data_IF_238390586693
#
_entry.id   IF_238390586693
#
_cell.length_a   1.000
_cell.length_b   1.000
_cell.length_c   1.000
_cell.angle_alpha   90.00
_cell.angle_beta   90.00
_cell.angle_gamma   90.00
#
_symmetry.space_group_name_H-M   'P 1'
#
loop_
_entity.id
_entity.type
_entity.pdbx_description
1 polymer ?
#
# COMPACT_ATOMS: atom_id res chain seq x y z
N UNK A 1 -4.00 -21.56 25.62
CA UNK A 1 -5.47 -21.42 25.00
C UNK A 1 -5.57 -20.06 23.86
N UNK A 2 -6.06 -20.75 22.93
CA UNK A 2 -6.38 -19.79 21.64
C UNK A 2 -7.78 -19.59 21.33
N UNK A 3 -8.08 -18.62 21.40
CA UNK A 3 -9.62 -17.65 20.95
C UNK A 3 -9.46 -17.42 19.69
N UNK A 4 -9.06 -18.05 18.92
CA UNK A 4 -9.02 -17.55 17.23
C UNK A 4 -10.92 -17.43 16.45
N UNK A 5 -11.43 -16.82 17.10
CA UNK A 5 -12.36 -15.97 16.56
C UNK A 5 -12.74 -15.36 14.58
N UNK A 6 -12.90 -16.79 13.96
CA UNK A 6 -12.20 -16.23 12.93
C UNK A 6 -13.66 -15.70 12.17
N UNK A 7 -13.37 -14.34 11.94
CA UNK A 7 -14.39 -13.32 11.47
C UNK A 7 -14.79 -13.86 9.76
N UNK A 8 -15.72 -14.79 9.60
CA UNK A 8 -16.47 -14.71 8.19
C UNK A 8 -16.86 -13.68 7.71
N UNK A 9 -16.35 -14.07 6.68
CA UNK A 9 -16.76 -12.61 5.73
C UNK A 9 -18.10 -12.97 4.72
N UNK A 10 -19.20 -12.37 4.73
CA UNK A 10 -20.62 -12.59 3.72
C UNK A 10 -19.43 -12.94 2.78
N UNK A 11 -20.29 -14.28 1.92
CA UNK A 11 -19.87 -14.58 0.64
C UNK A 11 -20.84 -14.23 -0.42
N UNK A 12 -19.98 -13.35 -1.38
CA UNK A 12 -20.61 -12.54 -2.45
C UNK A 12 -21.84 -13.50 -3.17
N UNK A 13 -23.06 -12.71 -3.32
CA UNK A 13 -24.27 -13.20 -3.97
C UNK A 13 -23.69 -13.70 -5.79
N UNK A 14 -24.14 -14.68 -5.82
CA UNK A 14 -23.75 -15.62 -6.83
C UNK A 14 -24.45 -15.18 -8.20
N UNK A 15 -23.38 -14.69 -8.91
CA UNK A 15 -23.87 -14.30 -10.36
C UNK A 15 -25.05 -14.91 -10.61
N UNK A 16 -26.00 -13.54 -10.99
CA UNK A 16 -26.99 -14.22 -12.15
C UNK A 16 -26.76 -14.99 -12.90
N UNK A 17 -27.73 -15.84 -13.70
CA UNK A 17 -27.00 -16.45 -14.86
C UNK A 17 -27.25 -15.24 -16.13
N UNK A 18 -26.08 -15.13 -16.72
CA UNK A 18 -26.46 -14.61 -18.17
C UNK A 18 -28.07 -15.41 -19.14
N UNK A 19 -28.68 -14.16 -19.18
CA UNK A 19 -29.64 -14.46 -20.08
C UNK A 19 -28.96 -13.96 -21.30
N UNK A 20 -28.33 -15.05 -21.98
CA UNK A 20 -28.09 -15.00 -23.45
C UNK A 20 -28.84 -14.33 -24.51
N UNK A 21 -28.13 -13.81 -25.50
CA UNK A 21 -29.28 -12.93 -26.17
C UNK A 21 -29.94 -13.15 -27.50
N UNK A 22 -30.79 -14.05 -26.85
CA UNK A 22 -32.49 -14.08 -27.57
C UNK A 22 -32.33 -12.82 -28.35
N UNK A 23 -32.26 -12.85 -29.15
CA UNK A 23 -33.19 -11.69 -29.91
C UNK A 23 -34.83 -12.24 -30.62
N UNK A 24 -35.42 -12.29 -29.78
CA UNK A 24 -37.07 -12.94 -29.57
C UNK A 24 -37.54 -11.29 -29.70
N UNK A 25 -37.39 -11.21 -31.61
CA UNK A 25 -38.56 -9.79 -32.08
C UNK A 25 -40.00 -10.33 -31.91
N UNK A 26 -40.36 -9.25 -30.96
CA UNK A 26 -42.16 -9.55 -30.76
C UNK A 26 -42.46 -8.37 -31.84
N UNK A 27 -42.68 -9.17 -33.23
CA UNK A 27 -43.63 -8.73 -34.34
C UNK A 27 -45.00 -8.73 -33.70
N UNK A 28 -45.70 -7.70 -33.40
CA UNK A 28 -46.72 -7.11 -33.39
C UNK A 28 -47.26 -7.15 -34.65
N UNK A 29 -48.32 -8.27 -35.05
CA UNK A 29 -49.07 -8.38 -36.32
C UNK A 29 -50.41 -7.13 -36.00
N UNK A 30 -50.71 -5.99 -35.84
CA UNK A 30 -51.80 -5.75 -36.42
C UNK A 30 -52.60 -6.15 -37.51
N UNK A 31 -52.82 -7.04 -37.40
CA UNK A 31 -53.77 -7.76 -39.13
C UNK A 31 -55.53 -6.65 -38.60
N UNK A 32 -55.21 -5.87 -38.95
CA UNK A 32 -56.65 -5.45 -39.04
C UNK A 32 -57.64 -6.49 -40.56
N UNK A 33 -58.39 -7.34 -40.21
CA UNK A 33 -59.08 -7.33 -41.44
C UNK A 33 -61.19 -7.28 -40.70
N UNK A 34 -61.92 -6.56 -40.93
CA UNK A 34 -63.52 -6.77 -41.07
C UNK A 34 -64.06 -7.92 -41.29
N UNK A 35 -65.22 -8.13 -40.46
CA UNK A 35 -66.46 -9.08 -41.84
C UNK A 35 -66.24 -10.19 -41.44
N UNK A 36 -66.67 -11.15 -40.51
CA UNK A 36 -68.12 -12.17 -40.82
C UNK A 36 -68.99 -12.36 -39.60
N UNK A 37 -70.37 -12.70 -39.61
CA UNK A 37 -71.13 -12.24 -38.68
C UNK A 37 -70.85 -14.29 -38.67
N UNK A 38 -70.89 -14.49 -36.50
CA UNK A 38 -71.41 -16.13 -36.35
C UNK A 38 -71.67 -15.89 -34.88
N UNK A 39 -73.16 -16.16 -34.63
CA UNK A 39 -73.70 -16.37 -33.22
C UNK A 39 -72.52 -17.47 -32.35
N UNK A 40 -72.26 -17.51 -31.46
CA UNK A 40 -71.99 -18.65 -30.44
C UNK A 40 -71.47 -17.92 -28.99
N UNK A 41 -72.18 -18.73 -28.20
CA UNK A 41 -72.21 -17.92 -26.53
C UNK A 41 -70.74 -18.55 -26.16
N UNK A 42 -70.21 -17.29 -25.66
CA UNK A 42 -69.48 -16.92 -24.57
C UNK A 42 -69.66 -16.86 -23.50
N UNK A 43 -69.67 -17.90 -22.82
CA UNK A 43 -69.57 -18.18 -21.50
C UNK A 43 -68.46 -17.16 -20.65
N UNK A 44 -68.81 -16.29 -19.66
CA UNK A 44 -67.57 -15.43 -19.01
C UNK A 44 -67.40 -16.20 -17.93
N UNK A 45 -66.66 -17.42 -18.17
CA UNK A 45 -65.72 -18.28 -16.78
C UNK A 45 -65.35 -17.02 -15.79
N UNK A 46 -66.25 -16.40 -14.90
CA UNK A 46 -65.62 -15.82 -13.64
C UNK A 46 -65.11 -16.67 -12.68
N UNK A 47 -63.70 -15.95 -12.38
CA UNK A 47 -62.85 -17.41 -11.58
C UNK A 47 -63.73 -17.36 -10.36
N UNK A 48 -63.83 -18.97 -9.79
CA UNK A 48 -64.78 -19.47 -8.55
C UNK A 48 -64.14 -18.03 -7.40
N UNK A 49 -65.77 -17.37 -7.21
CA UNK A 49 -65.25 -16.69 -5.44
C UNK A 49 -64.34 -17.59 -4.71
N UNK A 50 -64.18 -19.04 -4.65
CA UNK A 50 -62.99 -19.51 -4.09
C UNK A 50 -61.59 -19.44 -4.18
N UNK A 51 -61.21 -18.68 -5.41
CA UNK A 51 -59.84 -18.78 -5.87
C UNK A 51 -59.55 -17.22 -5.57
N UNK A 52 -60.54 -16.28 -5.80
CA UNK A 52 -60.80 -14.64 -5.49
C UNK A 52 -60.30 -14.58 -3.57
N UNK A 53 -61.22 -15.59 -3.12
CA UNK A 53 -60.85 -15.53 -1.37
C UNK A 53 -59.60 -16.43 -1.50
N UNK A 54 -59.42 -17.03 -1.50
CA UNK A 54 -57.87 -17.35 -1.22
C UNK A 54 -56.81 -16.75 -1.46
N UNK A 55 -56.73 -15.93 -2.74
CA UNK A 55 -56.11 -14.92 -3.00
C UNK A 55 -55.80 -14.05 -2.11
N UNK A 56 -57.03 -13.22 -1.40
CA UNK A 56 -57.41 -12.21 -0.71
C UNK A 56 -56.80 -12.75 1.08
N UNK A 57 -56.30 -13.99 0.91
CA UNK A 57 -56.37 -14.99 2.34
C UNK A 57 -54.40 -15.08 2.54
N UNK A 58 -54.27 -15.11 1.46
CA UNK A 58 -52.73 -14.82 1.05
C UNK A 58 -51.62 -14.22 0.72
N UNK A 59 -52.65 -12.82 0.11
CA UNK A 59 -52.13 -11.33 0.55
C UNK A 59 -52.29 -10.64 1.90
N UNK A 60 -53.30 -11.29 2.60
CA UNK A 60 -53.36 -11.23 3.67
C UNK A 60 -52.69 -11.48 4.48
N UNK A 61 -52.13 -12.60 4.22
CA UNK A 61 -50.60 -13.46 5.08
C UNK A 61 -49.42 -13.19 5.09
N UNK A 62 -49.32 -12.54 3.93
CA UNK A 62 -48.06 -11.74 3.58
C UNK A 62 -47.66 -10.25 3.98
N UNK A 63 -49.15 -9.91 4.23
CA UNK A 63 -48.93 -8.17 4.64
C UNK A 63 -48.97 -8.60 6.49
N UNK A 64 -49.49 -9.63 7.19
CA UNK A 64 -49.10 -9.82 8.18
C UNK A 64 -47.20 -10.58 8.84
N UNK A 65 -47.16 -11.27 7.82
CA UNK A 65 -45.92 -11.58 7.94
C UNK A 65 -44.76 -10.37 7.62
N UNK A 66 -45.08 -9.16 6.70
CA UNK A 66 -44.60 -8.40 6.58
C UNK A 66 -44.72 -7.25 7.64
N UNK A 67 -45.64 -6.65 8.51
CA UNK A 67 -45.73 -6.23 9.62
C UNK A 67 -45.33 -6.60 10.64
N UNK A 68 -44.68 -8.10 11.17
CA UNK A 68 -44.19 -9.16 11.80
C UNK A 68 -43.31 -9.03 11.80
N UNK A 69 -42.21 -8.63 10.61
CA UNK A 69 -41.23 -8.79 9.98
C UNK A 69 -40.64 -7.36 10.02
N UNK A 70 -41.31 -5.93 10.18
CA UNK A 70 -41.03 -4.82 10.31
C UNK A 70 -41.26 -4.56 11.87
N UNK A 71 -41.78 -4.99 12.44
CA UNK A 71 -41.64 -5.29 13.95
C UNK A 71 -40.44 -5.60 14.44
N UNK A 72 -39.95 -6.64 14.17
CA UNK A 72 -38.64 -7.84 13.78
C UNK A 72 -37.65 -6.67 13.93
N UNK A 73 -37.25 -5.84 12.38
CA UNK A 73 -36.45 -5.25 12.31
C UNK A 73 -36.48 -3.78 13.40
N UNK A 74 -37.58 -3.26 13.99
CA UNK A 74 -37.46 -2.22 14.99
C UNK A 74 -36.66 -2.85 16.01
N UNK A 75 -36.92 -3.64 17.07
CA UNK A 75 -36.01 -4.02 17.86
C UNK A 75 -34.43 -5.20 17.60
N UNK A 76 -34.31 -5.55 16.40
CA UNK A 76 -32.27 -5.23 15.62
C UNK A 76 -31.95 -4.17 15.97
N UNK A 77 -33.06 -3.12 14.87
CA UNK A 77 -32.25 -1.55 14.90
C UNK A 77 -31.80 -1.59 16.36
N UNK A 78 -32.68 -1.03 17.44
CA UNK A 78 -32.31 -1.23 19.13
C UNK A 78 -31.00 -2.27 19.78
N UNK A 79 -31.31 -3.42 18.96
CA UNK A 79 -30.37 -4.68 19.62
C UNK A 79 -29.10 -4.41 18.96
N UNK A 80 -29.06 -3.88 17.99
CA UNK A 80 -27.36 -3.58 17.23
C UNK A 80 -27.01 -2.20 17.67
N UNK A 81 -27.89 -1.00 18.37
CA UNK A 81 -28.19 0.31 18.69
C UNK A 81 -26.92 -0.07 19.99
N UNK A 82 -28.13 -0.99 20.75
CA UNK A 82 -27.41 -1.55 22.03
C UNK A 82 -26.10 -2.52 22.31
N UNK A 83 -25.69 -3.44 21.00
CA UNK A 83 -24.46 -3.92 20.88
C UNK A 83 -23.42 -3.35 20.67
N UNK A 84 -23.60 -2.14 19.61
CA UNK A 84 -22.82 -1.48 19.35
C UNK A 84 -22.47 -0.31 20.87
N UNK A 85 -23.59 0.14 21.21
CA UNK A 85 -22.47 0.92 22.47
C UNK A 85 -22.48 -0.50 23.84
N UNK A 86 -22.67 -1.51 23.78
CA UNK A 86 -22.21 -2.51 24.33
C UNK A 86 -20.77 -2.68 23.91
N UNK A 87 -20.54 -3.10 22.58
CA UNK A 87 -19.45 -3.03 22.11
C UNK A 87 -18.16 -1.70 22.69
N UNK A 88 -19.16 -0.55 22.12
CA UNK A 88 -18.55 0.65 22.79
C UNK A 88 -17.97 0.75 24.58
N UNK A 89 -18.81 0.29 25.45
CA UNK A 89 -18.50 -0.31 26.48
C UNK A 89 -17.72 -1.61 26.81
N UNK A 90 -17.53 -2.34 26.24
CA UNK A 90 -16.66 -3.51 26.21
C UNK A 90 -14.73 -3.33 25.41
N UNK A 91 -14.78 -1.76 24.41
CA UNK A 91 -13.75 -1.36 23.81
C UNK A 91 -12.70 -0.79 25.70
N UNK A 92 -11.83 -1.12 25.82
CA UNK A 92 -11.01 -1.02 27.23
C UNK A 92 -11.20 0.47 27.55
N UNK A 93 -11.14 1.12 29.03
CA UNK A 93 -10.91 2.43 29.03
C UNK A 93 -9.50 2.71 28.73
N UNK A 94 -9.42 3.46 27.41
CA UNK A 94 -8.00 4.24 27.43
C UNK A 94 -7.25 5.05 28.23
N UNK A 95 -8.28 5.46 29.46
CA UNK A 95 -7.55 6.12 30.88
C UNK A 95 -6.41 4.98 31.21
N UNK A 96 -6.44 3.94 31.20
CA UNK A 96 -5.56 3.11 32.01
C UNK A 96 -4.57 2.82 30.89
N UNK A 97 -3.67 4.03 30.75
CA UNK A 97 -2.18 4.17 30.37
C UNK A 97 -1.03 2.94 31.21
N UNK A 98 -0.83 2.18 30.20
CA UNK A 98 -0.25 0.76 30.46
C UNK A 98 1.11 1.19 31.46
N UNK A 99 1.04 0.10 32.88
CA UNK A 99 1.81 0.21 33.74
C UNK A 99 3.16 -0.27 33.49
N UNK A 100 3.24 -0.47 32.11
CA UNK A 100 4.65 -0.64 31.38
C UNK A 100 5.02 0.81 30.67
N UNK A 101 4.43 1.89 30.20
CA UNK A 101 4.53 3.09 30.01
C UNK A 101 5.28 4.07 31.07
N UNK A 102 4.57 3.54 32.31
CA UNK A 102 5.10 4.35 33.81
C UNK A 102 6.70 3.95 34.32
N UNK A 103 7.20 3.25 33.83
CA UNK A 103 8.40 2.08 33.74
C UNK A 103 9.02 2.93 32.80
N UNK A 104 8.89 3.52 31.63
CA UNK A 104 9.70 4.14 30.52
C UNK A 104 9.62 5.78 30.62
N UNK A 105 9.30 6.64 31.96
CA UNK A 105 9.12 7.25 31.68
C UNK A 105 10.36 7.71 33.35
N UNK A 106 11.25 6.55 33.87
CA UNK A 106 12.12 7.08 34.79
C UNK A 106 13.61 7.51 34.36
N UNK A 107 13.28 8.56 33.43
CA UNK A 107 14.46 9.56 32.99
C UNK A 107 15.68 9.69 34.26
N UNK A 108 15.46 10.08 35.14
CA UNK A 108 16.10 10.52 36.71
C UNK A 108 17.07 9.24 36.95
N UNK A 109 16.69 7.75 36.61
CA UNK A 109 17.33 6.75 36.99
C UNK A 109 18.08 6.39 35.73
N UNK A 110 18.42 7.05 34.38
CA UNK A 110 19.36 6.13 33.57
C UNK A 110 19.94 7.34 33.35
N UNK A 111 20.42 8.21 33.85
CA UNK A 111 21.13 9.50 33.67
C UNK A 111 22.69 9.48 33.70
N UNK A 112 22.72 8.77 35.05
CA UNK A 112 23.59 8.58 36.10
C UNK A 112 25.19 7.94 35.47
N UNK A 113 24.90 7.19 34.40
CA UNK A 113 25.99 6.25 33.81
C UNK A 113 26.29 6.28 32.24
N UNK A 114 24.91 7.10 31.65
CA UNK A 114 25.37 7.11 30.34
C UNK A 114 26.48 8.32 29.89
N UNK A 115 27.07 8.28 28.75
CA UNK A 115 28.00 9.40 28.12
C UNK A 115 27.04 10.08 27.26
N UNK A 116 27.64 11.37 27.27
CA UNK A 116 26.60 12.64 26.65
C UNK A 116 26.00 12.19 25.20
N UNK A 117 27.72 11.59 24.39
CA UNK A 117 27.10 11.01 23.00
C UNK A 117 26.00 9.98 22.97
N UNK A 118 25.46 9.55 24.15
CA UNK A 118 25.08 8.19 24.17
C UNK A 118 23.62 8.60 24.46
N UNK A 119 23.26 9.69 25.55
CA UNK A 119 22.01 10.53 25.73
C UNK A 119 21.59 11.60 24.05
N UNK A 120 23.06 12.32 24.14
CA UNK A 120 22.54 12.77 22.14
C UNK A 120 21.73 11.42 21.27
N UNK A 121 22.23 10.47 21.32
CA UNK A 121 21.73 9.48 20.52
C UNK A 121 20.43 8.83 20.64
N UNK A 122 20.13 8.68 21.79
CA UNK A 122 18.84 8.06 22.09
C UNK A 122 17.77 9.27 22.23
N UNK A 123 17.97 10.76 22.40
CA UNK A 123 17.35 11.58 21.86
C UNK A 123 17.16 11.71 20.44
N UNK A 124 17.93 11.64 20.14
CA UNK A 124 17.68 11.53 18.41
C UNK A 124 16.73 10.46 18.08
N UNK A 125 17.29 9.12 18.60
CA UNK A 125 16.19 8.04 18.53
C UNK A 125 14.64 8.35 18.89
N UNK A 126 14.84 9.22 20.11
CA UNK A 126 13.51 9.22 20.14
C UNK A 126 12.92 10.79 19.33
N UNK A 127 13.29 11.49 19.08
CA UNK A 127 12.90 12.46 18.16
C UNK A 127 12.19 11.98 16.85
N UNK A 128 13.26 10.83 16.43
CA UNK A 128 12.53 10.09 15.01
C UNK A 128 11.33 9.15 15.12
N UNK A 129 11.92 8.64 16.50
CA UNK A 129 10.13 7.88 16.36
C UNK A 129 8.88 8.55 16.60
N UNK A 130 9.05 9.87 17.59
CA UNK A 130 8.01 10.61 17.69
C UNK A 130 7.51 11.04 16.05
N UNK A 131 8.81 11.52 15.06
CA UNK A 131 8.30 11.83 14.13
C UNK A 131 6.89 10.94 13.33
N UNK A 132 7.89 9.47 13.22
CA UNK A 132 7.18 8.61 13.00
C UNK A 132 5.50 8.34 13.42
N UNK A 133 5.56 8.14 14.79
CA UNK A 133 4.25 8.54 15.85
C UNK A 133 3.33 9.35 15.15
N UNK A 134 3.92 10.42 15.18
CA UNK A 134 3.04 11.62 14.23
C UNK A 134 2.45 11.42 12.75
N UNK A 135 3.11 11.01 11.89
CA UNK A 135 2.63 10.63 10.55
C UNK A 135 1.73 9.57 10.46
N UNK A 136 2.13 8.14 11.61
CA UNK A 136 1.26 7.30 11.15
C UNK A 136 -0.13 7.55 12.21
N UNK A 137 -0.47 8.56 13.17
CA UNK A 137 -1.37 9.07 14.02
C UNK A 137 -2.15 10.17 12.30
N UNK A 138 -1.39 11.11 11.57
CA UNK A 138 -2.28 11.71 10.44
C UNK A 138 -2.77 10.50 9.33
N UNK A 139 -1.88 9.92 9.09
CA UNK A 139 -2.05 9.07 7.93
C UNK A 139 -3.43 7.76 8.52
N UNK A 140 -3.73 7.52 9.61
CA UNK A 140 -4.70 6.91 10.73
C UNK A 140 -6.39 8.23 10.44
N UNK A 141 -5.72 9.18 10.73
CA UNK A 141 -6.55 10.64 11.02
C UNK A 141 -7.45 10.54 9.44
N UNK A 142 -6.65 10.81 8.64
CA UNK A 142 -6.98 10.69 7.08
C UNK A 142 -7.72 9.91 6.66
N UNK A 143 -7.57 8.15 7.09
CA UNK A 143 -8.21 6.97 6.67
C UNK A 143 -9.32 6.60 7.50
N UNK A 144 -9.59 7.22 8.61
CA UNK A 144 -10.85 7.30 9.58
C UNK A 144 -12.09 8.67 8.89
N UNK A 145 -11.22 9.53 8.65
CA UNK A 145 -11.82 10.57 7.50
C UNK A 145 -12.36 10.06 5.99
N UNK A 146 -11.90 9.24 5.56
CA UNK A 146 -12.16 8.87 4.29
C UNK A 146 -12.89 7.65 4.86
N UNK A 147 -13.26 7.17 5.55
CA UNK A 147 -14.22 6.07 5.93
C UNK A 147 -15.17 6.68 6.81
N UNK A 148 -15.11 7.20 6.85
CA UNK A 148 -16.65 8.62 7.25
C UNK A 148 -17.30 9.05 6.24
N UNK A 149 -16.21 9.63 5.46
CA UNK A 149 -16.94 10.50 4.36
C UNK A 149 -17.86 9.30 3.20
N UNK A 150 -17.31 8.07 3.73
CA UNK A 150 -17.86 6.49 2.86
C UNK A 150 -19.30 6.43 3.14
N UNK A 151 -19.41 6.48 5.10
CA UNK A 151 -20.58 5.96 5.43
C UNK A 151 -22.03 6.67 5.54
N UNK A 152 -20.82 8.41 5.37
CA UNK A 152 -22.33 9.41 5.49
C UNK A 152 -22.70 9.00 3.41
N UNK A 153 -22.02 9.07 2.62
CA UNK A 153 -22.28 8.98 1.47
C UNK A 153 -23.49 7.71 1.28
N UNK A 154 -23.43 6.50 1.91
CA UNK A 154 -23.84 5.17 1.56
C UNK A 154 -24.96 6.37 2.85
N UNK A 155 -25.16 6.56 4.15
CA UNK A 155 -26.34 6.80 4.30
C UNK A 155 -27.50 8.07 3.96
N UNK A 156 -26.88 8.72 3.12
CA UNK A 156 -27.57 9.31 2.16
C UNK A 156 -28.68 8.77 0.93
N UNK A 157 -27.85 7.75 0.04
CA UNK A 157 -28.29 6.94 -0.59
C UNK A 157 -29.59 6.26 0.16
N UNK A 158 -29.03 5.29 0.80
CA UNK A 158 -30.52 4.93 1.82
C UNK A 158 -31.28 5.60 1.85
N UNK A 159 -31.10 7.01 2.37
CA UNK A 159 -32.06 7.47 2.57
C UNK A 159 -32.97 8.22 1.57
N UNK A 160 -31.98 8.35 0.40
CA UNK A 160 -32.86 8.69 -0.83
C UNK A 160 -33.43 7.06 -1.26
N UNK A 161 -32.61 5.92 -1.37
CA UNK A 161 -34.04 4.92 -1.52
C UNK A 161 -35.09 4.43 -0.99
N UNK A 162 -35.13 5.43 0.78
CA UNK A 162 -36.28 5.38 1.80
C UNK A 162 -37.19 6.03 0.97
N UNK A 163 -37.20 7.32 0.58
CA UNK A 163 -37.59 8.29 0.16
C UNK A 163 -38.65 7.76 -0.98
N UNK A 164 -37.71 7.36 -1.70
CA UNK A 164 -38.46 7.01 -3.36
C UNK A 164 -39.10 5.88 -2.70
N UNK A 165 -39.27 5.18 -2.23
CA UNK A 165 -40.07 3.47 -1.38
C UNK A 165 -41.18 4.46 -1.05
N UNK A 166 -41.02 5.24 0.15
CA UNK A 166 -42.05 6.00 0.75
C UNK A 166 -43.01 6.70 -0.45
N UNK A 167 -42.41 7.19 -1.75
CA UNK A 167 -43.32 8.51 -2.27
C UNK A 167 -43.89 7.30 -3.14
N UNK A 168 -43.36 6.06 -3.46
CA UNK A 168 -43.99 4.79 -4.34
C UNK A 168 -45.19 4.39 -3.46
N UNK A 169 -45.29 4.35 -2.40
CA UNK A 169 -46.10 3.27 -1.64
C UNK A 169 -47.64 4.46 -1.68
N UNK A 170 -46.85 5.95 -1.35
CA UNK A 170 -48.16 6.89 -1.52
C UNK A 170 -49.11 6.91 -2.70
N UNK A 171 -47.94 6.67 -3.59
CA UNK A 171 -49.02 6.65 -5.51
C UNK A 171 -49.15 5.46 -5.50
N UNK A 172 -49.31 4.37 -4.96
CA UNK A 172 -50.16 3.16 -4.91
C UNK A 172 -51.27 3.14 -4.20
N UNK A 173 -51.37 4.09 -3.02
CA UNK A 173 -52.48 4.32 -2.03
C UNK A 173 -53.28 5.00 -2.81
N UNK A 174 -52.83 6.28 -3.52
CA UNK A 174 -53.76 6.90 -4.60
C UNK A 174 -54.12 6.39 -5.68
N UNK A 175 -53.79 5.20 -6.12
CA UNK A 175 -53.84 4.72 -7.38
C UNK A 175 -55.53 3.74 -6.64
N UNK A 176 -54.74 2.82 -5.90
CA UNK A 176 -55.73 2.17 -5.08
C UNK A 176 -57.17 2.74 -4.39
N UNK A 177 -56.87 4.36 -4.12
CA UNK A 177 -58.50 4.94 -3.54
C UNK A 177 -58.94 5.12 -4.81
N UNK A 178 -58.67 5.23 -5.97
CA UNK A 178 -59.10 6.02 -7.28
C UNK A 178 -59.78 4.84 -7.76
N UNK A 179 -59.05 3.56 -7.74
CA UNK A 179 -60.08 2.48 -8.07
C UNK A 179 -61.31 2.43 -7.45
N UNK A 180 -61.36 2.28 -5.97
CA UNK A 180 -62.32 1.85 -5.44
C UNK A 180 -63.65 3.12 -5.63
N UNK A 181 -62.88 3.99 -5.83
CA UNK A 181 -64.07 5.57 -6.24
C UNK A 181 -64.85 5.01 -7.54
N UNK A 182 -63.91 4.22 -8.67
CA UNK A 182 -64.35 4.06 -9.85
C UNK A 182 -65.31 2.82 -9.88
N UNK A 183 -64.70 1.83 -9.09
CA UNK A 183 -65.35 0.72 -8.77
C UNK A 183 -66.77 1.46 -8.27
N UNK A 184 -66.86 2.13 -6.79
CA UNK A 184 -68.04 2.54 -6.52
C UNK A 184 -69.06 3.85 -7.34
N UNK A 185 -68.38 4.27 -8.37
CA UNK A 185 -69.72 5.25 -9.62
C UNK A 185 -69.68 4.04 -10.59
N UNK A 186 -69.13 2.94 -10.72
CA UNK A 186 -69.75 1.81 -12.03
C UNK A 186 -70.76 1.09 -10.96
N UNK A 187 -70.93 0.70 -10.21
CA UNK A 187 -71.69 -0.06 -9.31
C UNK A 187 -73.19 1.17 -9.08
N UNK A 188 -73.09 1.97 -9.25
CA UNK A 188 -74.22 3.26 -8.53
C UNK A 188 -74.63 3.40 -10.26
N UNK A 189 -74.09 3.50 -11.56
CA UNK A 189 -74.35 3.49 -12.67
C UNK A 189 -74.55 2.09 -12.58
N UNK A 190 -74.37 1.02 -12.93
CA UNK A 190 -74.81 -0.39 -12.80
C UNK A 190 -76.61 -0.74 -12.23
N UNK A 191 -76.95 -0.15 -11.21
CA UNK A 191 -77.51 0.02 -10.32
C UNK A 191 -78.61 0.78 -11.11
N UNK A 192 -78.44 2.47 -11.39
CA UNK A 192 -79.21 3.05 -12.21
C UNK A 192 -80.25 2.61 -13.64
N UNK A 193 -78.89 1.90 -14.32
CA UNK A 193 -79.34 1.46 -15.89
C UNK A 193 -80.07 0.15 -15.52
N UNK A 194 -80.29 -0.75 -14.52
CA UNK A 194 -81.09 -1.90 -14.00
C UNK A 194 -82.25 -0.97 -13.97
N UNK A 195 -82.58 -0.01 -13.57
CA UNK A 195 -84.16 0.57 -13.03
C UNK A 195 -84.64 1.23 -14.16
N UNK A 196 -83.57 1.44 -15.07
CA UNK A 196 -83.94 1.98 -16.34
C UNK A 196 -85.02 1.00 -17.42
N UNK A 197 -83.55 0.14 -17.24
CA UNK A 197 -84.61 -1.22 -17.90
C UNK A 197 -85.37 -1.65 -17.44
N UNK A 198 -85.34 -1.86 -16.20
CA UNK A 198 -87.08 -2.69 -15.32
C UNK A 198 -88.20 -1.71 -15.38
N UNK A 199 -87.94 -0.33 -15.89
CA UNK A 199 -89.39 1.03 -16.60
C UNK A 199 -89.37 0.77 -17.71
N UNK A 200 -88.62 0.91 -18.84
CA UNK A 200 -88.52 0.56 -20.35
C UNK A 200 -89.23 -0.86 -19.98
N UNK A 201 -88.90 -1.70 -19.78
CA UNK A 201 -89.97 -3.18 -19.83
C UNK A 201 -91.40 -3.27 -19.37
N UNK A 202 -91.41 -2.21 -18.34
CA UNK A 202 -92.89 -1.67 -18.38
C UNK A 202 -93.71 -0.69 -19.16
N UNK A 203 -92.55 -0.04 -19.84
CA UNK A 203 -93.61 0.46 -21.03
C UNK A 203 -94.29 0.31 -21.89
N UNK A 204 -92.85 -0.60 -22.52
CA UNK A 204 -92.95 -1.43 -23.61
C UNK A 204 -94.27 -2.85 -23.19
N UNK A 205 -94.49 -3.28 -22.27
CA UNK A 205 -95.88 -3.99 -21.85
C UNK A 205 -96.63 -3.39 -22.17
N UNK A 206 -96.79 -1.68 -22.30
CA UNK A 206 -98.26 -1.38 -21.64
C UNK A 206 -98.31 -0.81 -23.51
N UNK A 207 -97.60 -0.91 -23.80
CA UNK A 207 -98.06 -0.09 -25.34
C UNK A 207 -97.92 -0.88 -26.21
N UNK A 208 -98.80 -2.50 -26.08
CA UNK A 208 -98.94 -3.50 -27.19
C UNK A 208 -100.53 -3.77 -26.72
N UNK A 209 -101.33 -2.93 -26.56
CA UNK A 209 -102.79 -3.13 -26.47
C UNK A 209 -104.03 -2.56 -27.11
N UNK A 210 -103.85 -1.27 -27.71
CA UNK A 210 -104.32 0.07 -28.47
C UNK A 210 -104.59 0.15 -29.93
N UNK A 211 -105.51 -0.32 -30.54
CA UNK A 211 -105.63 0.68 -31.89
C UNK A 211 -106.97 -0.22 -32.63
N UNK A 212 -107.87 0.29 -33.60
CA UNK A 212 -108.78 -0.25 -33.74
C UNK A 212 -108.88 0.64 -35.31
N UNK A 213 -109.67 0.32 -36.28
CA UNK A 213 -110.26 1.07 -37.11
C UNK A 213 -112.01 1.05 -36.86
N UNK A 214 -112.64 2.44 -37.49
CA UNK A 214 -113.76 1.58 -38.26
C UNK A 214 -114.02 2.93 -39.69
N UNK A 215 -114.79 2.11 -40.17
CA UNK A 215 -115.15 2.57 -41.66
C UNK A 215 -116.32 3.41 -41.44
N UNK A 216 -116.73 4.15 -43.12
CA UNK A 216 -117.61 5.27 -43.05
C UNK A 216 -118.76 5.38 -43.64
N UNK A 217 -119.89 6.07 -44.01
CA UNK A 217 -121.26 6.25 -44.50
C UNK A 217 -121.61 8.11 -44.65
N UNK A 218 -121.73 8.88 -45.64
CA UNK A 218 -122.85 8.62 -46.41
C UNK A 218 -123.88 8.49 -46.63
N UNK A 219 -124.64 8.89 -47.63
CA UNK A 219 -124.71 10.10 -48.92
C UNK A 219 -125.26 11.44 -48.59
N UNK A 220 -126.27 11.79 -47.92
CA UNK A 220 -126.40 12.87 -46.87
C UNK A 220 -125.03 13.93 -46.40
N UNK A 221 -123.70 13.15 -46.41
CA UNK A 221 -122.50 13.60 -46.15
C UNK A 221 -121.94 14.71 -47.10
N UNK A 222 -122.70 15.15 -48.72
CA UNK A 222 -121.40 15.67 -49.71
C UNK A 222 -121.42 17.17 -49.44
N UNK A 223 -122.75 17.68 -48.63
CA UNK A 223 -123.26 19.50 -48.50
C UNK A 223 -122.10 19.30 -47.50
N UNK A 224 -122.31 18.67 -45.91
CA UNK A 224 -121.79 19.17 -44.93
C UNK A 224 -119.96 19.05 -45.13
N UNK A 225 -120.19 17.55 -45.76
CA UNK A 225 -118.39 17.50 -46.35
C UNK A 225 -117.94 18.49 -46.63
N UNK A 226 -118.66 19.13 -47.66
CA UNK A 226 -118.04 20.60 -48.49
C UNK A 226 -117.48 21.80 -47.05
N UNK A 227 -118.59 21.85 -46.65
CA UNK A 227 -118.29 22.59 -45.68
C UNK A 227 -117.03 22.53 -44.07
N UNK A 228 -117.28 21.09 -43.84
CA UNK A 228 -116.80 20.43 -43.17
C UNK A 228 -115.01 20.19 -43.46
N UNK A 229 -115.27 20.09 -45.02
CA UNK A 229 -113.82 19.86 -45.76
C UNK A 229 -112.99 21.37 -46.04
N UNK A 230 -113.55 22.24 -46.22
CA UNK A 230 -113.69 23.93 -46.16
C UNK A 230 -113.01 24.22 -44.78
N UNK A 231 -113.56 23.42 -43.57
CA UNK A 231 -113.12 23.93 -42.80
C UNK A 231 -111.88 23.43 -42.11
N UNK A 232 -111.85 21.94 -42.59
CA UNK A 232 -110.88 20.89 -41.97
C UNK A 232 -109.62 21.45 -43.61
N UNK A 233 -109.91 21.99 -44.28
CA UNK A 233 -108.77 22.44 -45.42
C UNK A 233 -108.09 23.56 -44.57
N UNK A 234 -109.19 24.80 -44.16
CA UNK A 234 -108.39 25.78 -42.84
C UNK A 234 -107.89 25.20 -41.64
N UNK A 235 -108.17 24.30 -41.42
CA UNK A 235 -107.59 23.10 -39.90
C UNK A 235 -106.14 22.97 -40.22
N UNK A 236 -106.39 22.24 -41.75
CA UNK A 236 -105.32 21.38 -41.95
C UNK A 236 -103.97 22.71 -42.67
N UNK A 237 -104.40 23.71 -42.95
CA UNK A 237 -103.67 24.68 -42.99
C UNK A 237 -102.94 24.96 -42.01
N UNK A 238 -103.42 25.76 -40.69
CA UNK A 238 -103.51 26.03 -39.72
C UNK A 238 -102.23 25.11 -38.83
N UNK A 239 -102.74 23.81 -38.81
CA UNK A 239 -101.89 22.89 -38.57
C UNK A 239 -100.72 22.87 -39.33
N UNK A 240 -100.42 22.83 -40.81
CA UNK A 240 -99.41 22.73 -41.66
C UNK A 240 -98.62 23.82 -41.55
N UNK A 241 -98.88 24.92 -41.28
CA UNK A 241 -98.31 26.75 -40.83
C UNK A 241 -97.79 26.26 -39.59
N UNK A 242 -98.59 25.92 -38.36
CA UNK A 242 -98.01 25.62 -36.97
C UNK A 242 -96.62 24.24 -37.14
N UNK A 243 -96.74 23.46 -38.44
CA UNK A 243 -96.13 22.15 -38.14
C UNK A 243 -94.57 22.65 -39.49
N UNK A 244 -94.87 23.68 -39.84
CA UNK A 244 -93.56 24.02 -40.68
C UNK A 244 -92.97 24.99 -40.16
N UNK A 245 -93.69 26.32 -38.66
CA UNK A 245 -92.93 26.71 -38.09
C UNK A 245 -92.18 26.32 -37.08
N UNK A 246 -92.93 25.27 -36.54
CA UNK A 246 -92.41 24.38 -35.56
C UNK A 246 -91.16 23.26 -36.21
N UNK A 247 -91.55 22.73 -37.54
CA UNK A 247 -89.97 22.61 -38.60
C UNK A 247 -88.91 23.64 -38.18
N UNK A 248 -89.26 24.71 -39.23
CA UNK A 248 -88.40 25.32 -39.08
C UNK A 248 -87.16 26.12 -37.58
N UNK A 249 -88.25 26.36 -36.96
CA UNK A 249 -87.85 26.66 -34.54
C UNK A 249 -86.83 24.98 -34.96
N UNK A 250 -86.78 23.75 -35.31
CA UNK A 250 -86.13 22.55 -34.93
C UNK A 250 -85.26 22.53 -35.75
N UNK A 251 -85.49 22.85 -37.12
CA UNK A 251 -84.06 22.97 -37.68
C UNK A 251 -83.65 23.69 -37.38
N UNK A 252 -83.57 25.02 -36.98
CA UNK A 252 -82.53 26.32 -36.05
C UNK A 252 -82.05 26.07 -34.98
N UNK A 253 -82.39 25.17 -34.28
CA UNK A 253 -82.28 24.68 -32.85
C UNK A 253 -81.41 23.17 -33.42
N UNK A 254 -81.42 22.69 -34.50
CA UNK A 254 -80.45 21.59 -34.68
C UNK A 254 -79.50 22.18 -35.62
N UNK A 255 -79.35 23.12 -36.02
CA UNK A 255 -78.47 24.14 -36.80
C UNK A 255 -77.42 24.35 -35.75
N UNK A 256 -78.06 25.13 -34.87
CA UNK A 256 -77.36 25.61 -33.99
C UNK A 256 -76.30 24.71 -32.82
N UNK A 257 -76.76 23.84 -32.43
CA UNK A 257 -76.32 22.60 -31.82
C UNK A 257 -75.31 22.06 -32.99
N UNK A 258 -75.04 22.10 -34.07
CA UNK A 258 -74.54 21.16 -34.74
C UNK A 258 -73.16 22.12 -35.07
N UNK A 259 -73.42 23.30 -34.71
CA UNK A 259 -72.44 24.88 -35.14
C UNK A 259 -72.05 24.59 -33.22
N UNK A 260 -72.09 24.87 -32.24
CA UNK A 260 -71.79 24.53 -30.84
C UNK A 260 -71.04 22.62 -31.07
N UNK A 261 -71.21 21.95 -31.22
CA UNK A 261 -70.32 20.73 -31.33
C UNK A 261 -69.27 20.83 -32.18
N UNK A 262 -69.50 21.79 -33.63
CA UNK A 262 -68.27 21.82 -34.02
C UNK A 262 -67.12 22.93 -33.77
N UNK A 263 -67.62 23.95 -33.03
CA UNK A 263 -67.04 24.54 -32.25
C UNK A 263 -65.80 23.94 -30.99
N UNK A 264 -66.90 22.81 -30.10
CA UNK A 264 -66.19 21.99 -28.95
C UNK A 264 -64.99 21.28 -29.61
N UNK A 265 -65.73 20.54 -30.86
CA UNK A 265 -64.50 19.51 -31.38
C UNK A 265 -63.30 20.48 -31.75
N UNK A 266 -63.67 21.68 -32.40
CA UNK A 266 -62.73 21.89 -33.21
C UNK A 266 -61.55 22.71 -31.76
N UNK A 267 -62.31 22.75 -30.54
CA UNK A 267 -61.39 22.94 -29.27
C UNK A 267 -60.15 21.62 -28.78
N UNK A 268 -61.27 20.92 -29.08
CA UNK A 268 -61.15 19.15 -28.46
C UNK A 268 -59.63 18.96 -29.27
N UNK A 269 -59.48 19.28 -30.69
CA UNK A 269 -58.64 18.98 -31.79
C UNK A 269 -57.65 19.91 -31.59
N UNK A 270 -57.20 21.30 -30.95
CA UNK A 270 -56.50 21.94 -30.93
C UNK A 270 -55.93 21.58 -29.50
N UNK A 271 -56.35 21.50 -27.81
CA UNK A 271 -56.03 20.77 -27.23
C UNK A 271 -55.06 18.96 -27.41
N UNK A 272 -55.55 18.40 -28.20
CA UNK A 272 -55.11 17.15 -28.82
C UNK A 272 -53.62 17.43 -29.01
N UNK A 273 -53.59 18.67 -30.11
CA UNK A 273 -52.31 19.13 -31.23
C UNK A 273 -51.34 19.18 -29.69
N UNK A 274 -51.77 20.33 -29.30
CA UNK A 274 -50.99 20.98 -28.16
C UNK A 274 -50.50 19.77 -26.83
N UNK A 275 -50.91 18.84 -26.84
CA UNK A 275 -50.92 17.22 -25.85
C UNK A 275 -49.93 16.84 -26.77
N UNK A 276 -49.64 16.64 -27.91
CA UNK A 276 -48.96 15.79 -28.97
C UNK A 276 -47.54 16.34 -29.34
N UNK A 277 -47.95 17.43 -28.95
CA UNK A 277 -46.53 18.32 -29.42
C UNK A 277 -45.43 18.31 -27.65
N UNK A 278 -46.33 18.60 -27.04
CA UNK A 278 -45.87 18.55 -25.82
C UNK A 278 -45.20 17.18 -25.46
N UNK A 279 -46.01 16.05 -25.40
CA UNK A 279 -45.42 14.64 -25.87
C UNK A 279 -44.05 14.18 -26.64
N UNK A 280 -44.41 15.03 -27.45
CA UNK A 280 -42.98 14.81 -28.52
C UNK A 280 -41.85 15.84 -27.60
N UNK A 281 -41.79 16.83 -27.21
CA UNK A 281 -40.79 17.48 -26.74
C UNK A 281 -40.61 16.95 -25.20
N UNK A 282 -40.94 15.87 -24.19
CA UNK A 282 -41.14 15.54 -22.78
C UNK A 282 -40.29 14.17 -23.73
N UNK A 283 -40.36 13.51 -24.80
CA UNK A 283 -39.80 12.43 -25.10
C UNK A 283 -37.97 12.06 -25.73
N UNK A 284 -38.56 13.41 -26.35
CA UNK A 284 -37.24 14.32 -26.92
C UNK A 284 -35.69 14.45 -25.74
N UNK A 285 -36.43 15.14 -24.72
CA UNK A 285 -35.79 15.46 -23.32
C UNK A 285 -35.79 14.53 -22.94
N UNK A 286 -36.50 13.19 -22.62
CA UNK A 286 -35.77 12.29 -21.82
C UNK A 286 -34.99 11.06 -22.80
N UNK A 287 -35.29 11.37 -23.59
CA UNK A 287 -34.06 10.62 -24.81
C UNK A 287 -32.25 11.37 -24.82
N UNK A 288 -32.25 12.76 -24.37
CA UNK A 288 -31.28 13.43 -24.00
C UNK A 288 -30.70 13.34 -22.96
N UNK A 289 -31.69 13.40 -21.93
CA UNK A 289 -31.42 13.00 -20.30
C UNK A 289 -30.41 11.09 -20.25
N UNK A 290 -31.13 10.33 -20.72
CA UNK A 290 -30.55 9.36 -21.25
C UNK A 290 -29.46 8.96 -21.88
N UNK A 291 -29.16 9.95 -23.03
CA UNK A 291 -27.88 10.17 -23.21
C UNK A 291 -26.82 10.48 -22.58
N UNK A 292 -27.35 11.86 -21.57
CA UNK A 292 -26.09 11.90 -20.76
C UNK A 292 -26.01 11.10 -19.78
N UNK A 293 -26.97 10.65 -19.01
CA UNK A 293 -26.96 9.48 -18.05
C UNK A 293 -25.80 8.59 -18.39
N UNK A 294 -26.02 7.62 -19.65
CA UNK A 294 -24.75 6.72 -20.11
C UNK A 294 -23.69 7.61 -20.45
N UNK A 295 -23.28 9.03 -20.81
CA UNK A 295 -21.87 9.32 -20.46
C UNK A 295 -21.38 9.50 -19.29
N UNK A 296 -22.39 10.13 -18.08
CA UNK A 296 -21.65 9.82 -16.99
C UNK A 296 -21.19 8.62 -16.41
N UNK A 297 -22.32 7.23 -16.62
CA UNK A 297 -22.35 6.00 -16.43
C UNK A 297 -20.51 5.85 -16.88
N UNK A 298 -20.40 6.18 -18.05
CA UNK A 298 -19.06 5.61 -18.85
C UNK A 298 -17.85 6.97 -18.12
N UNK A 299 -18.03 7.99 -17.25
CA UNK A 299 -17.12 8.50 -16.89
C UNK A 299 -16.29 7.94 -15.54
N UNK A 300 -17.91 7.34 -14.82
CA UNK A 300 -17.47 6.82 -13.41
C UNK A 300 -16.80 5.49 -13.70
N UNK A 301 -17.25 4.29 -14.58
CA UNK A 301 -16.48 3.76 -15.36
C UNK A 301 -14.86 3.79 -15.42
N UNK A 302 -14.94 4.69 -16.44
CA UNK A 302 -13.33 5.38 -16.60
C UNK A 302 -12.34 5.68 -15.50
N UNK A 303 -13.16 6.44 -14.09
CA UNK A 303 -12.89 6.55 -13.04
C UNK A 303 -12.68 5.76 -11.96
N UNK A 304 -12.89 5.03 -11.95
CA UNK A 304 -13.02 3.56 -11.01
C UNK A 304 -11.70 2.80 -11.29
N UNK A 305 -12.00 2.45 -12.94
CA UNK A 305 -11.13 1.56 -13.56
C UNK A 305 -9.30 2.44 -13.32
N UNK A 306 -9.12 3.72 -12.85
CA UNK A 306 -7.80 4.64 -12.85
C UNK A 306 -8.07 4.18 -11.52
N UNK A 307 -8.65 4.48 -10.66
CA UNK A 307 -8.58 4.13 -8.83
C UNK A 307 -7.55 2.24 -8.54
N UNK A 308 -8.28 1.87 -9.70
CA UNK A 308 -8.31 0.46 -9.40
C UNK A 308 -6.57 0.50 -9.57
N UNK A 309 -6.32 0.86 -10.88
CA UNK A 309 -4.85 0.88 -11.28
C UNK A 309 -3.99 1.73 -10.63
N UNK A 310 -4.17 2.66 -10.38
CA UNK A 310 -3.69 3.66 -8.98
C UNK A 310 -3.34 2.54 -7.47
N UNK A 311 -4.28 2.03 -7.25
CA UNK A 311 -4.54 0.63 -6.05
C UNK A 311 -3.16 -0.08 -5.90
N UNK A 312 -3.35 -0.66 -7.33
CA UNK A 312 -2.58 -1.80 -7.71
C UNK A 312 -0.90 -1.48 -8.21
N UNK A 313 -0.94 0.24 -8.42
CA UNK A 313 0.13 1.07 -8.20
C UNK A 313 1.17 1.17 -6.99
N UNK A 314 -0.02 1.11 -5.98
CA UNK A 314 0.50 1.55 -4.44
C UNK A 314 0.94 0.57 -3.34
N UNK A 315 0.21 -0.75 -3.84
CA UNK A 315 0.72 -2.06 -2.97
C UNK A 315 2.09 -2.81 -4.10
N UNK A 316 2.14 -2.45 -5.47
CA UNK A 316 3.70 -2.79 -5.91
C UNK A 316 4.52 -2.06 -5.08
N UNK A 317 4.58 -0.44 -4.47
CA UNK A 317 5.55 0.04 -3.98
C UNK A 317 5.25 0.27 -2.70
N UNK A 318 4.34 -0.70 -1.78
CA UNK A 318 4.50 -1.21 -0.96
C UNK A 318 5.22 -2.50 -0.24
N UNK A 319 5.07 -3.74 -1.34
CA UNK A 319 6.00 -4.97 -1.61
C UNK A 319 7.48 -4.46 -2.06
N UNK A 320 7.47 -3.37 -2.86
CA UNK A 320 9.10 -3.42 -3.13
C UNK A 320 9.55 -2.06 -1.42
N UNK A 321 9.25 -1.79 -0.58
CA UNK A 321 9.40 -1.16 0.54
C UNK A 321 9.64 -2.20 1.69
N UNK A 322 8.81 -3.33 1.67
CA UNK A 322 8.98 -4.34 2.58
C UNK A 322 10.50 -4.87 2.37
N UNK A 323 10.16 -5.10 0.88
CA UNK A 323 11.92 -5.93 0.51
C UNK A 323 13.21 -5.23 0.73
N UNK A 324 12.93 -3.42 0.81
CA UNK A 324 13.98 -2.82 1.17
C UNK A 324 14.25 -2.80 2.40
N UNK A 325 13.21 -3.00 2.71
CA UNK A 325 13.32 -2.96 4.70
C UNK A 325 14.27 -3.90 4.80
N UNK A 326 13.81 -5.34 4.59
CA UNK A 326 14.62 -6.70 4.64
C UNK A 326 15.65 -6.39 4.44
N UNK A 327 16.11 -5.59 3.33
CA UNK A 327 17.37 -5.90 2.64
C UNK A 327 18.64 -4.72 3.47
N UNK A 328 17.81 -3.50 4.23
CA UNK A 328 18.31 -2.69 4.89
C UNK A 328 18.75 -3.36 6.65
N UNK A 329 18.02 -4.47 7.12
CA UNK A 329 18.16 -5.16 8.27
C UNK A 329 19.28 -6.19 7.98
N UNK A 330 19.32 -6.91 6.46
CA UNK A 330 20.44 -7.88 6.58
C UNK A 330 21.53 -6.92 6.33
N UNK A 331 21.71 -5.49 5.61
CA UNK A 331 22.88 -4.73 5.78
C UNK A 331 23.63 -4.58 7.00
N UNK A 332 22.39 -3.87 8.34
CA UNK A 332 22.39 -3.87 8.94
C UNK A 332 23.17 -4.93 10.15
N UNK A 333 22.49 -6.44 9.72
CA UNK A 333 23.18 -7.71 10.70
C UNK A 333 24.68 -7.37 10.20
N UNK A 334 25.08 -7.37 8.81
CA UNK A 334 25.99 -7.85 8.65
C UNK A 334 26.70 -6.94 8.84
N UNK A 335 26.47 -5.37 8.94
CA UNK A 335 27.58 -4.64 9.18
C UNK A 335 28.06 -4.97 10.89
N UNK A 336 27.04 -5.11 11.50
CA UNK A 336 27.48 -5.60 12.90
C UNK A 336 28.09 -6.52 13.12
N UNK A 337 28.48 -7.62 12.37
CA UNK A 337 28.86 -8.54 12.14
C UNK A 337 30.78 -8.67 12.02
N UNK A 338 30.48 -7.62 10.72
CA UNK A 338 31.87 -7.12 10.08
C UNK A 338 32.59 -5.97 11.51
N UNK A 339 31.51 -5.24 12.16
CA UNK A 339 32.54 -4.43 13.33
C UNK A 339 32.98 -5.86 14.43
N UNK A 340 31.92 -6.64 14.78
CA UNK A 340 32.46 -8.12 15.72
C UNK A 340 33.75 -8.74 15.53
N UNK A 341 34.09 -8.50 14.22
CA UNK A 341 34.82 -9.72 13.24
C UNK A 341 36.28 -8.78 13.64
N UNK A 342 35.90 -7.58 13.23
CA UNK A 342 37.32 -6.24 13.21
C UNK A 342 37.66 -5.69 14.45
N UNK A 343 36.83 -6.15 15.77
CA UNK A 343 37.23 -5.85 17.55
C UNK A 343 38.15 -7.11 17.85
N UNK A 344 37.22 -8.22 17.10
CA UNK A 344 38.23 -9.64 17.64
C UNK A 344 39.40 -9.77 16.95
N UNK A 345 39.57 -9.33 15.56
CA UNK A 345 40.78 -9.29 15.04
C UNK A 345 41.91 -8.42 15.48
N UNK A 346 41.49 -7.05 16.02
CA UNK A 346 42.28 -5.89 16.76
C UNK A 346 42.54 -6.77 18.03
N UNK A 347 41.71 -7.07 18.67
CA UNK A 347 42.08 -8.05 20.09
C UNK A 347 43.09 -8.78 20.02
N UNK A 348 43.03 -9.44 19.30
CA UNK A 348 43.88 -10.99 18.44
C UNK A 348 45.54 -10.51 18.52
N UNK A 349 45.31 -9.13 17.20
CA UNK A 349 46.52 -8.31 16.90
C UNK A 349 46.98 -7.94 18.39
N UNK A 350 46.44 -7.29 19.25
CA UNK A 350 46.58 -6.75 19.79
C UNK A 350 47.57 -7.65 21.06
N UNK A 351 46.39 -8.48 21.65
CA UNK A 351 47.18 -10.02 22.11
C UNK A 351 49.11 -10.79 21.58
N UNK A 352 48.64 -10.58 20.12
CA UNK A 352 49.72 -10.85 19.93
C UNK A 352 51.29 -10.38 19.82
N UNK A 353 50.83 -8.96 20.25
CA UNK A 353 51.95 -7.90 20.09
C UNK A 353 52.30 -7.77 21.31
N UNK A 354 51.93 -7.73 22.37
CA UNK A 354 51.90 -8.35 23.69
C UNK A 354 52.62 -9.54 24.24
N UNK A 355 52.29 -11.01 23.42
CA UNK A 355 52.63 -11.48 23.35
C UNK A 355 54.14 -11.30 23.03
N UNK A 356 55.07 -11.13 21.93
CA UNK A 356 55.85 -10.65 21.30
C UNK A 356 56.70 -9.35 21.99
N UNK A 357 55.93 -8.75 22.92
CA UNK A 357 56.72 -7.99 24.12
C UNK A 357 57.21 -8.46 25.65
N UNK A 358 56.44 -9.37 25.62
CA UNK A 358 56.25 -10.45 27.25
C UNK A 358 56.73 -11.62 27.00
N UNK A 359 57.04 -12.51 25.40
CA UNK A 359 57.85 -13.07 25.32
C UNK A 359 59.58 -12.48 26.06
N UNK A 360 60.21 -12.70 27.15
CA UNK A 360 60.85 -12.09 27.37
C UNK A 360 61.96 -12.72 25.99
N UNK A 361 62.98 -11.58 25.21
CA UNK A 361 63.86 -11.92 24.47
C UNK A 361 64.82 -12.43 25.17
N UNK A 362 64.84 -13.64 24.44
CA UNK A 362 65.58 -15.12 24.98
C UNK A 362 66.72 -14.89 25.67
N UNK A 363 66.79 -14.58 26.88
CA UNK A 363 68.39 -14.58 27.26
C UNK A 363 69.77 -15.31 26.53
N UNK A 364 69.50 -16.44 25.71
CA UNK A 364 69.87 -16.89 24.90
C UNK A 364 70.11 -15.91 23.31
N UNK A 365 69.06 -15.30 22.78
CA UNK A 365 69.15 -14.43 22.38
C UNK A 365 69.84 -13.34 22.23
N UNK A 366 69.87 -12.23 23.89
CA UNK A 366 70.23 -11.96 24.21
C UNK A 366 71.57 -11.64 23.96
N UNK A 367 72.11 -12.85 25.18
CA UNK A 367 74.04 -13.24 25.13
C UNK A 367 74.11 -13.32 23.83
N UNK A 368 74.00 -14.18 23.00
CA UNK A 368 74.33 -14.39 21.75
C UNK A 368 74.31 -12.87 20.68
N UNK A 369 73.40 -11.62 20.98
CA UNK A 369 73.65 -10.67 20.41
C UNK A 369 74.92 -10.33 20.93
N UNK A 370 74.86 -9.70 22.53
CA UNK A 370 76.38 -9.16 23.17
C UNK A 370 77.50 -10.23 22.71
N UNK A 371 77.41 -11.41 22.46
CA UNK A 371 78.75 -12.15 22.19
C UNK A 371 79.22 -11.75 20.39
N UNK A 372 77.86 -11.67 19.99
CA UNK A 372 78.32 -11.43 18.45
C UNK A 372 79.17 -9.75 18.14
N UNK A 373 78.38 -8.86 18.97
CA UNK A 373 78.95 -7.15 19.00
C UNK A 373 80.29 -7.64 19.67
N UNK A 374 80.83 -8.66 20.71
CA UNK A 374 82.07 -8.94 21.50
C UNK A 374 83.21 -8.87 19.97
N UNK A 375 82.57 -10.45 19.45
CA UNK A 375 83.44 -10.92 18.45
C UNK A 375 83.85 -10.15 17.16
N UNK A 376 82.83 -8.44 16.85
CA UNK A 376 83.03 -8.23 16.46
C UNK A 376 83.90 -6.83 16.50
N UNK A 377 83.98 -6.71 17.32
CA UNK A 377 84.87 -5.39 18.36
C UNK A 377 86.35 -6.33 18.37
N UNK A 378 86.81 -7.33 18.86
CA UNK A 378 87.59 -7.88 18.82
C UNK A 378 88.24 -8.14 17.50
N UNK A 379 87.43 -8.45 16.14
CA UNK A 379 87.95 -8.78 14.67
C UNK A 379 88.18 -7.53 14.24
N UNK A 380 87.57 -7.03 14.51
CA UNK A 380 88.10 -4.93 14.02
C UNK A 380 89.36 -4.93 14.88
N UNK A 381 89.76 -4.67 16.20
CA UNK A 381 91.12 -4.65 16.94
C UNK A 381 92.11 -5.66 16.38
N UNK A 382 91.75 -6.56 15.85
CA UNK A 382 92.70 -7.57 15.95
C UNK A 382 93.42 -7.27 13.95
N UNK A 383 92.32 -6.69 13.27
CA UNK A 383 92.30 -6.64 12.32
C UNK A 383 93.18 -5.33 12.20
N UNK A 384 92.83 -4.18 12.89
CA UNK A 384 93.71 -2.88 13.30
C UNK A 384 95.43 -3.02 13.46
N UNK A 385 95.28 -3.99 14.60
CA UNK A 385 96.63 -4.84 14.98
C UNK A 385 97.63 -5.06 13.48
N UNK A 386 96.93 -6.07 13.01
CA UNK A 386 97.45 -7.20 11.43
C UNK A 386 97.87 -5.92 10.64
N UNK A 387 97.29 -4.48 10.74
CA UNK A 387 97.30 -3.60 9.58
C UNK A 387 98.97 -2.54 10.13
N UNK A 388 98.49 -2.51 11.34
CA UNK A 388 100.13 -2.02 11.88
C UNK A 388 101.02 -2.73 12.45
N UNK A 389 101.01 -3.81 12.55
CA UNK A 389 102.19 -4.65 12.14
C UNK A 389 102.46 -4.51 10.81
N UNK A 390 101.86 -4.99 9.97
CA UNK A 390 102.34 -4.71 8.57
C UNK A 390 102.60 -3.53 8.17
N UNK A 391 102.26 -2.15 8.38
CA UNK A 391 102.84 -1.44 8.05
C UNK A 391 103.99 -1.07 9.29
N UNK A 392 104.40 -1.61 10.07
CA UNK A 392 105.83 -1.44 10.88
C UNK A 392 106.88 -2.41 9.97
N UNK A 393 106.47 -3.12 9.68
CA UNK A 393 107.48 -4.94 8.15
C UNK A 393 107.47 -3.66 7.53
N UNK A 394 106.60 -2.92 6.60
CA UNK A 394 107.36 -2.64 5.31
C UNK A 394 107.91 -1.40 5.68
N UNK A 395 108.10 -0.76 6.65
CA UNK A 395 109.16 0.08 7.27
C UNK A 395 110.22 -0.66 7.57
N UNK A 396 110.23 -1.55 8.46
CA UNK A 396 111.64 -2.17 8.68
C UNK A 396 112.10 -2.48 7.55
N UNK A 397 111.29 -2.92 6.40
CA UNK A 397 112.09 -3.93 5.23
C UNK A 397 112.21 -2.77 4.24
N UNK A 398 111.90 -1.29 4.16
CA UNK A 398 111.99 -0.42 3.45
C UNK A 398 113.96 0.36 4.21
N UNK A 399 113.35 0.72 5.30
CA UNK A 399 114.85 0.77 6.33
C UNK A 399 116.19 -0.11 6.52
N UNK A 400 115.46 -1.39 6.04
CA UNK A 400 116.13 -2.63 5.96
C UNK A 400 117.40 -2.48 4.18
N UNK A 401 116.45 -1.68 3.24
CA UNK A 401 117.00 -1.94 1.65
C UNK A 401 117.71 -0.36 1.91
N UNK A 402 117.50 0.20 2.85
CA UNK A 402 118.33 1.62 2.33
C UNK A 402 119.54 1.34 3.32
N UNK A 403 119.70 0.82 4.73
CA UNK A 403 120.65 0.31 4.87
C UNK A 403 121.76 -0.51 4.28
N UNK A 404 120.87 -1.53 3.63
CA UNK A 404 122.07 -2.32 2.84
C UNK A 404 122.49 -1.58 1.36
N UNK A 405 121.59 -0.27 0.92
CA UNK A 405 122.03 0.42 0.09
C UNK A 405 123.29 1.36 0.55
N UNK A 406 123.12 1.89 1.67
CA UNK A 406 124.24 2.63 2.11
C UNK A 406 125.55 2.05 2.37
N UNK A 407 124.91 0.49 3.34
CA UNK A 407 126.59 -0.39 3.20
C UNK A 407 127.16 -0.76 1.65
N UNK A 408 126.59 -0.96 0.48
CA UNK A 408 126.47 -0.97 -0.52
C UNK A 408 127.74 0.01 -1.01
N UNK A 409 127.27 1.30 -0.97
CA UNK A 409 127.41 2.77 -1.53
C UNK A 409 128.92 2.53 -0.29
N UNK A 410 129.04 2.34 0.69
CA UNK A 410 130.27 2.38 1.61
C UNK A 410 131.42 1.37 1.02
N UNK A 411 131.07 0.05 0.82
CA UNK A 411 131.87 -0.71 0.42
C UNK A 411 132.21 -0.50 -1.16
N UNK A 412 131.97 0.08 -1.87
CA UNK A 412 131.87 0.87 -3.13
C UNK A 412 132.94 1.98 -2.82
N UNK A 413 132.83 2.34 -2.05
CA UNK A 413 133.68 4.64 -1.53
C UNK A 413 135.04 3.62 -1.35
N UNK A 414 135.07 2.48 -0.44
CA UNK A 414 136.17 2.00 0.27
C UNK A 414 137.04 1.71 -1.00
N UNK A 415 136.57 0.36 -2.01
CA UNK A 415 136.99 -0.35 -2.94
C UNK A 415 137.38 0.99 -3.87
N UNK A 416 137.24 2.07 -4.16
CA UNK A 416 137.97 3.36 -5.16
C UNK A 416 139.05 3.57 -4.57
N UNK A 417 138.99 3.93 -2.74
CA UNK A 417 139.74 4.44 -1.92
C UNK A 417 140.85 3.36 -2.11
N UNK A 418 140.92 2.09 -2.26
CA UNK A 418 142.01 0.92 -2.10
C UNK A 418 142.23 0.92 -3.46
N UNK A 419 141.76 1.41 -4.82
CA UNK A 419 142.49 1.64 -6.09
C UNK A 419 142.60 2.74 -6.30
N UNK A 420 142.65 3.96 -5.35
CA UNK A 420 143.13 4.91 -5.31
C UNK A 420 144.47 5.38 -4.90
N UNK A 421 144.82 4.19 -4.58
CA UNK A 421 146.79 3.46 -4.72
C UNK A 421 147.51 5.06 -3.35
N UNK A 422 147.24 5.34 -2.22
CA UNK A 422 147.77 5.87 -1.22
C UNK A 422 147.30 5.57 0.12
N UNK A 423 147.10 4.35 0.14
CA UNK A 423 146.74 4.02 1.52
C UNK A 423 147.72 2.99 2.30
N UNK A 424 149.04 3.01 2.89
CA UNK A 424 149.72 1.75 3.50
C UNK A 424 148.77 1.59 4.43
N UNK A 425 148.85 -0.17 4.53
CA UNK A 425 148.20 -1.25 5.12
C UNK A 425 148.94 -0.82 6.36
N UNK A 426 148.48 -0.06 7.36
CA UNK A 426 148.78 0.54 8.84
C UNK A 426 148.32 -0.89 9.55
N UNK A 427 149.95 -2.06 9.96
CA UNK A 427 149.48 -3.11 10.74
C UNK A 427 149.53 -2.78 12.26
N UNK A 428 149.05 -3.59 13.10
CA UNK A 428 149.42 -3.57 14.13
C UNK A 428 148.95 -3.00 15.26
N UNK A 429 147.90 -2.92 15.70
CA UNK A 429 147.72 -2.96 17.56
C UNK A 429 146.94 -3.27 18.45
N UNK A 430 146.86 -3.60 19.54
CA UNK A 430 146.00 -3.71 20.70
C UNK A 430 144.96 -4.89 20.78
N UNK A 431 144.83 -6.04 21.00
CA UNK A 431 144.32 -6.23 22.23
C UNK A 431 143.55 -5.25 22.89
N UNK A 432 141.89 -5.76 22.33
CA UNK A 432 140.82 -5.26 23.73
C UNK A 432 140.11 -6.55 23.71
N UNK A 433 140.58 -7.51 24.56
CA UNK A 433 139.73 -8.82 25.51
C UNK A 433 138.62 -8.19 25.71
N UNK A 434 137.32 -8.50 25.13
CA UNK A 434 136.15 -8.31 26.02
C UNK A 434 136.17 -9.30 27.15
N UNK A 435 135.97 -8.29 28.42
CA UNK A 435 135.83 -9.09 29.70
C UNK A 435 135.38 -10.27 29.09
N UNK A 436 136.07 -11.23 30.11
CA UNK A 436 135.27 -12.46 30.70
C UNK A 436 134.35 -11.89 31.94
N UNK A 437 133.44 -11.05 32.03
CA UNK A 437 132.52 -10.69 32.86
C UNK A 437 131.56 -12.08 33.34
N UNK A 438 132.23 -12.64 33.92
CA UNK A 438 131.33 -13.76 34.98
C UNK A 438 130.35 -13.71 35.45
N UNK A 439 129.31 -13.52 34.48
CA UNK A 439 127.76 -12.95 34.47
C UNK A 439 127.27 -13.91 35.15
N UNK A 440 127.39 -13.56 36.78
CA UNK A 440 126.69 -14.39 37.86
C UNK A 440 125.00 -13.82 37.95
N UNK A 441 124.47 -14.39 37.17
CA UNK A 441 122.98 -14.36 36.16
C UNK A 441 121.92 -14.42 37.52
N UNK A 442 121.14 -14.01 38.10
CA UNK A 442 120.34 -13.90 39.19
C UNK A 442 119.26 -14.18 38.93
N UNK A 443 118.36 -14.75 39.65
CA UNK A 443 116.99 -14.92 39.65
C UNK A 443 116.33 -13.75 39.93
N UNK A 444 115.76 -13.81 39.28
CA UNK A 444 114.94 -12.02 39.19
C UNK A 444 113.71 -11.88 40.48
N UNK A 445 113.76 -13.45 41.03
CA UNK A 445 112.37 -13.12 42.38
C UNK A 445 113.55 -13.21 43.57
N UNK A 446 114.16 -13.87 43.86
CA UNK A 446 115.05 -14.23 45.03
C UNK A 446 116.48 -13.67 45.24
N UNK A 447 116.75 -12.92 43.98
CA UNK A 447 118.10 -12.56 43.38
C UNK A 447 119.69 -13.27 44.04
N UNK A 448 119.16 -15.24 44.08
CA UNK A 448 120.25 -15.86 44.24
C UNK A 448 120.83 -15.76 42.96
N UNK A 449 122.19 -16.02 43.23
CA UNK A 449 123.52 -15.90 41.66
C UNK A 449 123.71 -17.57 41.63
N UNK A 450 123.61 -17.83 40.18
CA UNK A 450 124.32 -18.61 39.30
C UNK A 450 125.49 -18.40 38.35
N UNK A 451 126.33 -19.19 38.09
CA UNK A 451 127.64 -19.65 37.58
C UNK A 451 127.29 -20.27 35.94
N UNK A 452 125.77 -20.69 35.88
CA UNK A 452 126.00 -21.05 34.52
C UNK A 452 123.90 -20.89 33.91
N UNK A 453 123.92 -21.27 32.74
CA UNK A 453 122.09 -20.90 32.94
C UNK A 453 121.25 -21.96 33.18
N UNK A 454 121.48 -23.32 32.68
CA UNK A 454 120.83 -24.39 33.41
C UNK A 454 120.77 -24.41 34.83
N UNK A 455 121.62 -24.03 35.85
CA UNK A 455 121.18 -23.86 37.32
C UNK A 455 120.31 -22.83 37.56
N UNK A 456 120.29 -21.53 36.72
CA UNK A 456 119.51 -20.32 36.94
C UNK A 456 118.16 -21.08 36.79
N UNK A 457 117.42 -21.45 35.17
CA UNK A 457 116.49 -21.99 34.73
C UNK A 457 115.98 -23.26 35.96
N UNK A 458 116.41 -24.13 35.94
CA UNK A 458 115.73 -25.15 37.19
C UNK A 458 115.81 -24.78 38.58
N UNK A 459 116.17 -23.55 39.02
CA UNK A 459 116.60 -22.51 40.03
C UNK A 459 114.68 -21.55 39.76
N UNK A 460 114.76 -21.35 38.72
CA UNK A 460 113.42 -20.27 38.40
C UNK A 460 112.12 -21.13 38.42
N UNK A 461 112.12 -22.32 37.78
CA UNK A 461 111.37 -22.84 37.47
C UNK A 461 110.85 -23.39 39.14
N UNK A 462 111.85 -23.47 40.08
CA UNK A 462 111.17 -24.01 41.09
C UNK A 462 111.05 -22.74 41.98
N UNK A 463 111.25 -22.03 41.92
CA UNK A 463 111.23 -20.12 42.52
C UNK A 463 109.77 -19.74 42.59
N UNK A 464 109.29 -20.06 41.36
CA UNK A 464 108.16 -20.07 40.57
C UNK A 464 107.12 -20.56 41.49
N UNK A 465 107.30 -22.20 41.32
CA UNK A 465 106.51 -23.14 41.98
C UNK A 465 106.07 -23.22 43.30
N UNK A 466 107.46 -22.87 44.03
CA UNK A 466 107.02 -22.82 45.87
C UNK A 466 106.50 -21.78 45.75
N UNK A 467 106.08 -20.78 44.84
CA UNK A 467 105.22 -19.15 45.56
C UNK A 467 103.93 -19.21 45.69
N UNK A 468 103.43 -20.59 44.83
CA UNK A 468 102.20 -20.34 44.57
C UNK A 468 101.79 -21.36 45.88
N UNK A 469 102.66 -21.93 47.10
CA UNK A 469 102.50 -22.31 47.94
C UNK A 469 102.17 -21.95 49.22
N UNK A 470 102.50 -20.85 49.61
CA UNK A 470 102.72 -19.80 50.58
C UNK A 470 100.96 -19.10 50.53
N UNK A 471 100.55 -18.85 51.66
CA UNK A 471 98.98 -18.33 51.49
C UNK A 471 98.95 -16.95 51.98
#
# INVERSE_FOLDING_TARGET
MAFATAFKMPQEPRPLPSLDDDDESFVVLCSNARDSQASDSFSADVPDASVISEAKQLIKQELEALDMESMRCGVNATNQSNEIEETIKKMPPTNKAPESMKAMFSITSLTSDMSSDEIERKLSQLVEENVHLKDTILQNNMALKSQYDKILFWYEDVQKVHRTLKDKLIEAKRVIDALKSDKDSLKRELTEMKRIKDDMTKDVARSRTEGKDPKRNEDDMKNLQLEVANAKIRELEETLEKLEIGGRKSEDNLTSEIEKLRAENEKSLKEIREIRENSTKLTEELRLSKENESKLEQQVIAKTRKEEQLTGQLARAEEKAEHVEVLRAQLAYIQTKLTESECERAQAQAEAVDRSRKEPIDDETCALKVQLDVYKADFDEERRAREAIKAEKDRLEEDLLNLQRRNQQLQEEIEILRNHGDFEPVGASREARPPSNEGTMRCPKCAIKFTDVPQLERHVYRCIELDDHLP
#
